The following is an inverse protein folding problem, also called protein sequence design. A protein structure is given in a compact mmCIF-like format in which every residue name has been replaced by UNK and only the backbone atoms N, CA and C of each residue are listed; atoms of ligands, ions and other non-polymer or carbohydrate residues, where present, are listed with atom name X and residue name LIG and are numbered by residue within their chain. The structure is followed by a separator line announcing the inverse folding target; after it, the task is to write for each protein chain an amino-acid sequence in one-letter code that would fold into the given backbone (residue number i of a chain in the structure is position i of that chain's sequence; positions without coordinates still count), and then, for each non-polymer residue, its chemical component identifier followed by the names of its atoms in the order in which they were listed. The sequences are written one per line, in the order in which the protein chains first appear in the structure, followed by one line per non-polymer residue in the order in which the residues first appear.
data_IF_324619809787
#
_entry.id   IF_324619809787
#
_cell.length_a   1.000
_cell.length_b   1.000
_cell.length_c   1.000
_cell.angle_alpha   90.00
_cell.angle_beta   90.00
_cell.angle_gamma   90.00
#
_symmetry.space_group_name_H-M   'P 1'
#
loop_
_entity.id
_entity.type
_entity.pdbx_description
1 polymer ?
#
# COMPACT_ATOMS: atom_id res chain seq x y z
N UNK A 1 4.62 21.00 6.74
CA UNK A 1 5.41 19.31 7.23
C UNK A 1 6.13 19.29 5.88
N UNK A 2 7.39 18.64 6.17
CA UNK A 2 8.30 18.06 5.15
C UNK A 2 8.11 16.34 5.20
N UNK A 3 8.09 15.83 4.62
CA UNK A 3 8.16 14.62 4.13
C UNK A 3 9.60 13.99 4.57
N UNK A 4 9.98 13.56 5.73
CA UNK A 4 11.27 13.21 5.93
C UNK A 4 11.87 12.02 4.81
N UNK A 5 13.51 11.98 4.78
CA UNK A 5 13.76 11.14 3.61
C UNK A 5 14.08 9.60 3.83
N UNK A 6 13.97 9.47 5.50
CA UNK A 6 13.79 7.95 6.02
C UNK A 6 12.27 7.52 6.05
N UNK A 7 11.16 8.10 5.69
CA UNK A 7 9.65 7.81 5.25
C UNK A 7 9.93 7.68 3.90
N UNK A 8 10.16 8.10 3.09
CA UNK A 8 10.37 8.23 1.59
C UNK A 8 10.80 6.52 1.58
N UNK A 9 12.19 6.67 2.00
CA UNK A 9 12.89 5.26 1.90
C UNK A 9 12.51 4.12 1.74
N UNK A 10 11.88 4.32 3.30
CA UNK A 10 10.59 3.01 3.79
C UNK A 10 9.75 2.43 2.78
N UNK A 11 9.13 3.54 2.26
CA UNK A 11 8.19 3.07 1.47
C UNK A 11 8.30 2.77 -0.10
N UNK A 12 9.69 3.19 0.07
CA UNK A 12 10.43 2.94 -1.61
C UNK A 12 10.90 1.17 -0.92
N UNK A 13 11.19 1.24 -0.36
CA UNK A 13 12.07 0.13 -0.01
C UNK A 13 10.83 -1.56 0.09
N UNK A 14 9.17 -0.84 0.76
CA UNK A 14 8.45 -2.01 0.87
C UNK A 14 7.86 -2.25 -0.35
N UNK A 15 7.91 -1.11 -1.05
CA UNK A 15 6.80 -0.93 -2.83
C UNK A 15 8.00 -2.24 -3.33
N UNK A 16 8.96 -2.38 -3.49
CA UNK A 16 10.43 -2.79 -4.23
C UNK A 16 9.92 -4.78 -3.74
N UNK A 17 9.70 -5.00 -2.51
CA UNK A 17 9.36 -6.44 -2.54
C UNK A 17 8.39 -7.09 -3.45
N UNK A 18 8.86 -8.02 -3.82
CA UNK A 18 8.23 -8.69 -4.67
C UNK A 18 6.96 -8.88 -4.39
N UNK A 19 6.15 -9.18 -3.70
CA UNK A 19 4.77 -9.35 -3.53
C UNK A 19 3.93 -8.35 -3.47
N UNK A 20 4.35 -7.47 -3.20
CA UNK A 20 3.77 -6.07 -2.51
C UNK A 20 4.05 -5.47 -3.87
N UNK A 21 4.81 -5.47 -4.93
CA UNK A 21 5.00 -5.14 -5.95
C UNK A 21 4.19 -5.51 -7.03
N UNK A 22 3.83 -6.76 -6.82
CA UNK A 22 2.87 -7.46 -7.99
C UNK A 22 1.57 -7.07 -7.78
N UNK A 23 1.32 -7.06 -6.56
CA UNK A 23 -0.20 -6.64 -5.66
C UNK A 23 -0.02 -5.08 -6.13
N UNK A 24 0.29 -4.04 -6.14
CA UNK A 24 0.78 -2.43 -6.42
C UNK A 24 0.29 -2.53 -8.23
N UNK A 25 0.93 -3.74 -8.77
CA UNK A 25 0.82 -3.64 -10.30
C UNK A 25 -0.50 -4.15 -10.78
N UNK A 26 -1.13 -4.72 -10.10
CA UNK A 26 -2.47 -5.01 -10.09
C UNK A 26 -3.53 -3.99 -9.98
N UNK A 27 -3.21 -3.37 -8.77
CA UNK A 27 -4.37 -2.31 -8.30
C UNK A 27 -3.89 -1.15 -9.54
N UNK A 28 -2.77 -0.87 -10.05
CA UNK A 28 -2.51 0.36 -10.77
C UNK A 28 -3.51 -0.40 -12.24
N UNK A 29 -3.35 -1.03 -12.91
CA UNK A 29 -4.41 -1.28 -13.88
C UNK A 29 -5.84 -1.71 -13.33
N UNK A 30 -6.26 -1.90 -12.20
CA UNK A 30 -7.65 -1.95 -11.87
C UNK A 30 -8.23 -0.60 -11.75
N UNK A 31 -7.15 0.48 -10.99
CA UNK A 31 -7.58 1.83 -10.97
C UNK A 31 -6.76 2.34 -9.93
N UNK A 32 -6.34 3.61 -10.97
CA UNK A 32 -4.38 3.91 -10.94
C UNK A 32 -5.37 5.15 -9.51
N UNK A 33 -6.23 6.04 -9.51
CA UNK A 33 -6.85 6.75 -8.45
C UNK A 33 -6.31 5.66 -7.11
N UNK A 34 -7.22 4.37 -6.94
CA UNK A 34 -6.68 3.89 -5.63
C UNK A 34 -5.32 3.35 -5.35
N UNK A 35 -4.11 2.92 -6.61
CA UNK A 35 -2.97 2.87 -6.66
C UNK A 35 -2.46 4.32 -5.71
N UNK A 36 -2.87 5.21 -6.44
CA UNK A 36 -1.76 6.28 -5.42
C UNK A 36 -2.50 6.52 -4.31
N UNK A 37 -3.54 6.54 -4.09
CA UNK A 37 -4.35 6.53 -2.40
C UNK A 37 -3.64 5.59 -1.91
N UNK A 38 -3.87 4.56 -2.30
CA UNK A 38 -2.41 3.46 -1.12
C UNK A 38 -1.13 4.30 -1.23
N UNK A 39 -0.33 4.25 -2.09
CA UNK A 39 0.88 5.35 -1.88
C UNK A 39 0.43 6.41 -0.76
N UNK A 40 -0.10 7.36 -1.29
CA UNK A 40 -0.16 8.68 -0.31
C UNK A 40 -0.63 7.85 1.17
N UNK A 41 -1.66 7.18 1.28
CA UNK A 41 -1.82 6.67 2.70
C UNK A 41 -1.27 5.45 3.18
N UNK A 42 0.23 4.96 2.93
CA UNK A 42 1.50 4.06 3.16
C UNK A 42 2.79 5.69 3.81
N UNK A 43 2.50 6.37 2.93
CA UNK A 43 3.56 7.84 3.27
C UNK A 43 2.81 8.29 4.21
N UNK A 44 1.87 8.71 4.33
CA UNK A 44 0.86 9.31 5.74
C UNK A 44 1.08 8.11 7.36
N UNK A 45 0.45 6.89 6.74
CA UNK A 45 0.58 6.00 8.23
C UNK A 45 2.12 5.85 8.55
N UNK A 46 3.50 5.96 7.68
CA UNK A 46 4.54 6.14 8.16
C UNK A 46 5.42 6.84 8.68
N UNK A 47 4.61 8.21 8.51
CA UNK A 47 4.84 9.25 8.91
C UNK A 47 4.68 9.08 10.39
N UNK A 48 3.25 8.97 10.47
CA UNK A 48 2.64 8.92 12.02
C UNK A 48 3.06 7.84 12.86
N UNK A 49 3.71 6.54 12.65
CA UNK A 49 4.43 5.59 13.09
C UNK A 49 5.48 6.02 13.42
N UNK A 50 6.34 6.70 12.50
CA UNK A 50 7.65 7.53 12.91
C UNK A 50 7.77 7.94 14.10
N UNK A 51 6.59 8.90 14.36
CA UNK A 51 6.37 10.14 15.62
C UNK A 51 6.27 9.10 16.82
N UNK A 52 5.91 7.69 16.79
CA UNK A 52 6.20 7.11 17.54
C UNK A 52 7.01 6.08 18.09
N UNK A 53 7.83 5.55 16.98
CA UNK A 53 8.82 4.45 17.03
C UNK A 53 9.61 4.77 16.25
N UNK A 54 11.06 4.43 16.28
CA UNK A 54 12.04 4.27 15.18
C UNK A 54 12.83 2.52 15.05
N UNK A 55 11.36 1.91 15.65
CA UNK A 55 11.60 0.67 14.74
C UNK A 55 11.31 0.22 13.56
N UNK A 56 12.38 0.18 12.93
CA UNK A 56 12.63 -0.32 11.36
C UNK A 56 11.56 -1.28 10.95
N UNK A 57 11.30 -2.34 11.74
CA UNK A 57 10.38 -3.56 11.36
C UNK A 57 9.19 -3.31 11.58
N UNK A 58 8.59 -2.37 12.59
CA UNK A 58 7.61 -1.92 12.96
C UNK A 58 7.02 -0.91 12.10
N UNK A 59 7.59 0.15 11.45
CA UNK A 59 7.89 0.93 10.45
C UNK A 59 7.06 0.23 8.99
N UNK A 60 8.51 -0.83 8.41
CA UNK A 60 7.99 -1.47 7.23
C UNK A 60 6.65 -2.32 7.88
N UNK A 61 6.33 -2.76 8.31
CA UNK A 61 5.07 -3.81 8.58
C UNK A 61 4.06 -2.58 8.33
N UNK A 62 3.53 -1.69 9.10
CA UNK A 62 2.79 -0.62 9.04
C UNK A 62 3.00 -0.42 7.46
N UNK A 63 3.72 0.05 6.91
CA UNK A 63 4.17 0.64 5.55
C UNK A 63 3.58 -0.44 4.59
N UNK A 64 3.95 -1.61 4.81
CA UNK A 64 3.36 -2.72 3.58
C UNK A 64 1.81 -2.88 3.85
N UNK A 65 1.42 -2.84 5.31
CA UNK A 65 0.06 -3.44 5.43
C UNK A 65 -0.79 -2.20 4.95
N UNK A 66 -0.25 -0.28 5.19
CA UNK A 66 -1.21 0.21 4.19
C UNK A 66 -0.94 0.04 2.96
N UNK A 67 0.49 -0.31 2.29
CA UNK A 67 0.08 -0.54 0.44
C UNK A 67 -0.96 -1.36 0.36
N UNK A 68 -0.95 -2.22 1.05
CA UNK A 68 -1.91 -3.55 0.24
C UNK A 68 -3.02 -3.84 0.87
N UNK A 69 -3.67 -2.82 1.72
CA UNK A 69 -4.97 -2.98 2.80
C UNK A 69 -6.10 -2.52 1.46
N UNK A 70 -5.85 -1.58 0.72
CA UNK A 70 -7.42 -1.55 0.07
C UNK A 70 -7.06 -2.41 -1.40
N UNK A 71 -5.86 -3.23 -1.85
CA UNK A 71 -6.06 -4.10 -2.90
C UNK A 71 -6.64 -5.52 -2.67
N UNK A 72 -6.49 -5.50 -0.94
CA UNK A 72 -7.40 -7.10 -0.82
C UNK A 72 -8.98 -6.51 -1.22
N UNK A 73 -9.32 -5.29 -0.70
CA UNK A 73 -10.58 -5.00 -0.82
C UNK A 73 -10.79 -4.53 -2.98
N UNK A 74 -10.11 -4.00 -3.59
CA UNK A 74 -10.28 -4.17 -5.04
C UNK A 74 -10.47 -5.16 -5.57
N UNK A 75 -9.26 -6.38 -5.53
CA UNK A 75 -8.98 -7.76 -5.42
C UNK A 75 -10.48 -8.61 -5.39
N UNK A 76 -11.30 -8.65 -4.41
CA UNK A 76 -12.18 -9.41 -3.71
C UNK A 76 -13.39 -9.10 -4.50
N UNK A 77 -13.58 -7.36 -4.87
CA UNK A 77 -14.88 -6.92 -5.20
C UNK A 77 -15.00 -7.51 -6.86
N UNK A 78 -13.13 -7.17 -7.53
CA UNK A 78 -13.49 -7.48 -9.06
C UNK A 78 -14.04 -9.00 -9.01
N UNK A 79 -13.42 -9.90 -7.99
CA UNK A 79 -14.08 -11.45 -8.28
C UNK A 79 -15.49 -11.87 -7.72
N UNK A 80 -16.05 -11.00 -7.02
CA UNK A 80 -17.45 -10.75 -6.67
C UNK A 80 -17.77 -10.74 -7.92
N UNK A 81 -17.40 -9.55 -8.33
CA UNK A 81 -18.59 -8.99 -9.84
C UNK A 81 -18.33 -9.97 -10.88
N UNK A 82 -17.13 -10.25 -11.26
CA UNK A 82 -16.99 -11.88 -11.96
C UNK A 82 -18.00 -13.04 -12.07
N UNK A 83 -18.06 -13.33 -10.85
CA UNK A 83 -19.09 -14.03 -10.59
C UNK A 83 -20.03 -14.22 -10.56
N UNK A 84 -20.63 -13.01 -10.40
CA UNK A 84 -22.03 -12.36 -10.56
C UNK A 84 -22.24 -12.18 -12.23
N UNK A 85 -21.18 -11.61 -13.00
CA UNK A 85 -21.52 -11.58 -14.21
C UNK A 85 -21.90 -12.88 -14.88
N UNK A 86 -20.82 -14.19 -14.48
CA UNK A 86 -21.08 -15.21 -15.07
C UNK A 86 -22.73 -16.20 -14.81
N UNK A 87 -23.40 -15.53 -13.29
CA UNK A 87 -24.42 -16.16 -13.37
C UNK A 87 -25.77 -15.33 -14.42
#
# INVERSE_FOLDING_TARGET
MTTSFWVVDIVRECRCIPEVREILKIEKELSYVTYMHSISTAIYSTMIADSYTQDLDILKKITTGALVHDVGKAAIAKNVLEKKGKL
#
